data_IF_540628403288
#
_entry.id   IF_540628403288
#
_cell.length_a   1.000
_cell.length_b   1.000
_cell.length_c   1.000
_cell.angle_alpha   90.00
_cell.angle_beta   90.00
_cell.angle_gamma   90.00
#
_symmetry.space_group_name_H-M   'P 1'
#
loop_
_entity.id
_entity.type
_entity.pdbx_description
1 polymer ?
#
# COMPACT_ATOMS: atom_id res chain seq x y z
N UNK A 1 -4.67 -26.78 14.24
CA UNK A 1 -5.35 -25.63 13.78
C UNK A 1 -6.47 -25.04 14.73
N UNK A 2 -5.81 -23.77 14.95
CA UNK A 2 -6.25 -22.76 15.27
C UNK A 2 -7.57 -22.25 14.89
N UNK A 3 -8.26 -23.02 15.80
CA UNK A 3 -9.67 -22.37 15.02
C UNK A 3 -9.75 -21.07 15.30
N UNK A 4 -9.81 -19.95 14.15
CA UNK A 4 -9.77 -18.37 14.47
C UNK A 4 -11.46 -17.72 15.05
N UNK A 5 -12.16 -18.71 14.45
CA UNK A 5 -13.51 -18.17 14.91
C UNK A 5 -14.45 -16.99 14.33
N UNK A 6 -14.73 -16.00 15.06
CA UNK A 6 -15.60 -14.97 14.36
C UNK A 6 -14.49 -13.79 14.65
N UNK A 7 -13.07 -13.99 14.89
CA UNK A 7 -12.30 -12.76 15.24
C UNK A 7 -12.00 -12.35 13.93
N UNK A 8 -12.18 -10.71 14.32
CA UNK A 8 -11.75 -9.77 13.14
C UNK A 8 -10.34 -9.62 12.77
N UNK A 9 -10.38 -10.39 11.51
CA UNK A 9 -8.52 -10.59 10.96
C UNK A 9 -8.47 -9.10 9.99
N UNK A 10 -7.46 -8.40 10.44
CA UNK A 10 -6.92 -7.39 9.73
C UNK A 10 -5.42 -7.65 9.14
N UNK A 11 -5.69 -8.50 7.39
CA UNK A 11 -4.64 -8.38 6.64
C UNK A 11 -4.09 -6.82 6.07
N UNK A 12 -2.81 -6.89 6.70
CA UNK A 12 -2.12 -6.04 5.69
C UNK A 12 -1.07 -6.24 4.86
N UNK A 13 -1.09 -5.83 3.61
CA UNK A 13 -0.53 -6.03 1.98
C UNK A 13 0.52 -4.93 2.38
N UNK A 14 1.80 -5.06 2.66
CA UNK A 14 2.75 -3.95 2.33
C UNK A 14 3.46 -3.87 0.69
N UNK A 15 4.19 -3.49 0.61
CA UNK A 15 4.98 -3.22 -0.94
C UNK A 15 5.49 -4.76 -0.95
N UNK A 16 4.52 -5.54 -2.56
CA UNK A 16 4.60 -6.66 -3.00
C UNK A 16 4.50 -6.10 -4.34
N UNK A 17 5.11 -7.74 -4.21
CA UNK A 17 5.57 -7.87 -6.64
C UNK A 17 3.85 -8.10 -6.77
N UNK A 18 4.00 -7.92 -7.77
CA UNK A 18 2.02 -8.35 -8.38
C UNK A 18 1.93 -9.56 -8.10
N UNK A 19 0.79 -9.74 -7.23
CA UNK A 19 0.32 -10.93 -7.02
C UNK A 19 -0.07 -11.92 -8.48
N UNK A 20 0.68 -13.29 -8.03
CA UNK A 20 0.12 -14.26 -8.64
C UNK A 20 -1.16 -15.29 -8.67
N UNK A 21 -1.94 -15.56 -9.12
CA UNK A 21 -3.50 -16.30 -9.33
C UNK A 21 -3.23 -17.12 -8.03
N UNK A 22 -2.62 -17.53 -8.08
CA UNK A 22 -2.59 -18.88 -6.68
C UNK A 22 -2.75 -17.69 -6.03
N UNK A 23 -1.39 -16.95 -5.53
CA UNK A 23 -1.21 -16.29 -4.11
C UNK A 23 -2.77 -15.78 -4.18
N UNK A 24 -3.44 -15.07 -4.70
CA UNK A 24 -4.79 -13.74 -4.82
C UNK A 24 -5.72 -15.16 -4.36
N UNK A 25 -5.86 -15.98 -4.96
CA UNK A 25 -7.04 -17.08 -4.68
C UNK A 25 -6.70 -17.96 -3.50
N UNK A 26 -5.42 -18.14 -2.91
CA UNK A 26 -5.26 -18.42 -1.51
C UNK A 26 -5.91 -17.34 -0.78
N UNK A 27 -5.42 -16.16 -1.07
CA UNK A 27 -5.72 -15.10 -0.03
C UNK A 27 -7.34 -14.61 -0.12
N UNK A 28 -7.42 -15.10 -0.93
CA UNK A 28 -9.33 -14.73 -1.29
C UNK A 28 -10.19 -15.74 -0.33
N UNK A 29 -9.45 -17.33 -0.50
CA UNK A 29 -9.97 -17.96 -0.17
C UNK A 29 -10.12 -18.24 1.11
N UNK A 30 -8.75 -17.83 2.09
CA UNK A 30 -8.30 -17.53 3.59
C UNK A 30 -9.67 -16.34 4.00
N UNK A 31 -9.92 -15.33 3.06
CA UNK A 31 -11.13 -14.39 3.04
C UNK A 31 -12.43 -14.98 3.42
N UNK A 32 -12.73 -15.68 2.16
CA UNK A 32 -14.50 -16.49 2.66
C UNK A 32 -14.51 -17.41 3.44
N UNK A 33 -13.26 -17.73 4.34
CA UNK A 33 -13.24 -18.68 5.08
C UNK A 33 -13.06 -18.19 6.80
N UNK A 34 -12.71 -16.52 6.45
CA UNK A 34 -12.89 -16.02 8.14
C UNK A 34 -13.12 -14.55 8.07
N UNK A 35 -13.23 -14.15 9.09
CA UNK A 35 -14.20 -12.91 9.28
C UNK A 35 -12.82 -11.94 8.99
N UNK A 36 -12.36 -11.72 7.94
CA UNK A 36 -11.26 -11.40 7.43
C UNK A 36 -11.43 -10.15 6.31
N UNK A 37 -10.42 -8.85 6.54
CA UNK A 37 -10.56 -7.73 5.36
C UNK A 37 -9.07 -7.37 4.87
N UNK A 38 -9.17 -7.62 4.10
CA UNK A 38 -7.68 -7.19 3.43
C UNK A 38 -7.27 -5.15 3.13
N UNK A 39 -6.81 -5.12 3.81
CA UNK A 39 -5.81 -3.72 3.55
C UNK A 39 -4.68 -3.52 2.32
N UNK A 40 -4.78 -2.46 1.77
CA UNK A 40 -4.17 -2.42 0.27
C UNK A 40 -3.83 -1.13 0.00
N UNK A 41 -2.54 -0.86 -0.66
CA UNK A 41 -2.63 -0.03 -1.07
C UNK A 41 -1.98 0.67 -2.45
N UNK A 42 -1.32 1.56 -3.34
CA UNK A 42 -0.58 0.95 -4.36
C UNK A 42 0.63 -0.01 -4.71
N UNK A 43 1.49 0.04 -3.27
CA UNK A 43 2.28 -0.78 -3.78
C UNK A 43 2.27 -2.34 -3.47
N UNK A 44 0.48 -2.80 -3.13
CA UNK A 44 0.08 -4.04 -2.78
C UNK A 44 0.37 -5.10 -3.40
N UNK A 45 0.07 -4.45 -4.93
CA UNK A 45 -0.02 -5.14 -6.52
C UNK A 45 -1.19 -6.10 -5.83
N UNK A 46 -1.69 -6.26 -5.21
CA UNK A 46 -2.79 -7.08 -5.07
C UNK A 46 -4.84 -6.25 -5.33
N UNK A 47 -5.74 -7.00 -5.34
CA UNK A 47 -6.89 -6.69 -5.60
C UNK A 47 -8.13 -7.58 -5.90
N UNK A 48 -7.67 -8.29 -4.52
CA UNK A 48 -9.03 -9.20 -4.37
C UNK A 48 -9.95 -9.20 -3.53
N UNK A 49 -11.06 -9.77 -3.56
CA UNK A 49 -12.57 -9.54 -3.38
C UNK A 49 -12.78 -8.86 -2.00
N UNK A 50 -11.55 -9.24 -1.23
CA UNK A 50 -12.20 -8.49 0.09
C UNK A 50 -11.44 -7.36 0.64
N UNK A 51 -10.46 -7.25 -0.66
CA UNK A 51 -9.22 -6.27 -1.09
C UNK A 51 -10.02 -4.29 -0.98
N UNK A 52 -9.39 -3.68 0.20
CA UNK A 52 -9.77 -2.65 0.34
C UNK A 52 -8.95 -1.40 0.11
N UNK A 53 -8.88 -0.57 -0.23
CA UNK A 53 -7.74 0.90 -0.28
C UNK A 53 -8.75 1.70 0.60
N UNK A 54 -8.01 1.62 2.10
CA UNK A 54 -8.92 2.46 3.14
C UNK A 54 -8.51 3.36 3.56
N UNK A 55 -7.32 3.96 2.65
CA UNK A 55 -6.10 5.03 3.15
C UNK A 55 -6.75 6.56 3.29
N UNK A 56 -7.66 7.03 3.03
CA UNK A 56 -8.45 8.15 3.51
C UNK A 56 -9.31 7.67 4.67
N UNK A 57 -9.81 6.80 4.93
CA UNK A 57 -10.75 6.20 6.20
C UNK A 57 -9.57 6.68 6.75
N UNK A 58 -8.63 5.60 6.85
CA UNK A 58 -7.22 5.24 8.33
C UNK A 58 -7.17 6.80 8.03
N UNK A 59 -6.67 7.68 7.64
CA UNK A 59 -6.27 9.26 7.53
C UNK A 59 -7.44 9.81 8.59
N UNK A 60 -8.93 9.89 8.51
CA UNK A 60 -9.77 10.50 9.09
C UNK A 60 -10.29 9.87 10.41
N UNK A 61 -9.23 8.73 10.62
CA UNK A 61 -9.18 8.11 12.22
C UNK A 61 -10.35 7.55 12.34
N UNK A 62 -11.28 6.67 10.97
CA UNK A 62 -11.89 5.67 11.39
C UNK A 62 -11.77 4.20 11.75
N UNK A 63 -9.93 3.70 11.39
CA UNK A 63 -9.66 3.13 11.92
C UNK A 63 -10.11 2.66 13.88
N UNK A 64 -9.96 3.22 14.37
CA UNK A 64 -10.56 3.37 15.75
C UNK A 64 -11.88 2.70 16.07
N UNK A 65 -12.78 2.75 14.98
CA UNK A 65 -14.12 1.89 14.78
C UNK A 65 -14.03 0.89 14.54
N UNK A 66 -12.92 -0.31 13.73
CA UNK A 66 -12.70 -1.27 13.04
C UNK A 66 -11.16 -1.64 13.49
N UNK A 67 -10.98 -1.57 14.77
CA UNK A 67 -9.95 -2.62 15.35
C UNK A 67 -9.71 -4.32 15.12
N UNK A 68 -8.85 -4.99 14.52
CA UNK A 68 -8.54 -5.96 14.54
C UNK A 68 -8.63 -7.01 15.71
N UNK A 69 -8.63 -8.12 15.81
CA UNK A 69 -8.41 -8.77 16.78
C UNK A 69 -7.09 -9.32 16.39
N UNK A 70 -6.88 -9.91 15.00
CA UNK A 70 -5.35 -10.43 15.00
C UNK A 70 -4.92 -9.41 13.44
N UNK A 71 -3.91 -9.11 13.92
CA UNK A 71 -3.67 -8.38 12.32
C UNK A 71 -2.38 -9.46 11.77
N UNK A 72 -2.63 -9.56 10.42
CA UNK A 72 -1.36 -9.97 9.92
C UNK A 72 -1.19 -9.45 8.28
N UNK A 73 0.67 -9.59 8.53
CA UNK A 73 1.10 -8.88 8.00
C UNK A 73 2.11 -9.59 6.89
N UNK A 74 1.70 -9.13 5.62
CA UNK A 74 2.81 -9.95 4.12
C UNK A 74 3.07 -8.75 3.56
N UNK A 75 4.23 -8.91 2.69
CA UNK A 75 5.37 -8.45 2.15
C UNK A 75 6.07 -7.28 2.29
N UNK A 76 6.55 -6.17 2.23
CA UNK A 76 7.16 -4.90 2.37
C UNK A 76 6.23 -3.93 3.41
N UNK A 77 6.86 -3.14 3.59
CA UNK A 77 6.42 -1.43 4.20
C UNK A 77 5.47 -1.05 3.52
N UNK A 78 4.00 -0.36 4.12
CA UNK A 78 2.95 0.27 3.23
C UNK A 78 3.56 2.08 2.84
N UNK A 79 4.35 2.22 3.47
CA UNK A 79 5.06 3.83 3.28
C UNK A 79 4.01 4.80 3.15
N UNK A 80 3.12 4.67 4.36
CA UNK A 80 1.77 5.03 4.90
C UNK A 80 1.75 5.11 6.05
N UNK A 81 1.48 6.40 6.49
CA UNK A 81 1.82 6.87 7.98
C UNK A 81 0.88 6.90 8.59
N UNK A 82 -0.36 6.97 8.26
CA UNK A 82 -1.87 6.80 8.73
C UNK A 82 -1.99 5.47 9.24
N UNK A 83 -1.73 4.41 8.43
CA UNK A 83 -2.13 2.94 8.75
C UNK A 83 -1.20 2.50 9.75
N UNK A 84 0.51 3.16 9.67
CA UNK A 84 1.40 2.59 10.76
C UNK A 84 1.32 3.38 11.95
N UNK A 85 0.79 4.06 12.23
CA UNK A 85 0.34 4.99 13.41
C UNK A 85 -0.84 4.37 14.15
N UNK A 86 -2.31 4.09 13.12
CA UNK A 86 -3.19 3.62 13.33
C UNK A 86 -2.72 1.87 14.10
N UNK A 87 -2.11 1.24 13.51
CA UNK A 87 -2.02 -0.19 13.90
C UNK A 87 -0.76 -0.29 15.16
N UNK A 88 0.32 0.40 15.80
CA UNK A 88 1.15 0.87 16.65
C UNK A 88 0.03 1.25 18.04
N UNK A 89 -1.08 1.89 17.60
CA UNK A 89 -2.08 2.05 18.50
C UNK A 89 -3.41 1.11 18.59
N UNK A 90 -3.73 -0.40 17.89
CA UNK A 90 -4.60 -0.85 17.66
C UNK A 90 -4.77 -1.58 19.04
N UNK A 91 -3.70 -1.65 20.37
CA UNK A 91 -4.65 -1.82 21.70
C UNK A 91 -4.07 -3.21 21.41
N UNK A 92 -4.94 -4.21 22.56
CA UNK A 92 -5.02 -5.39 22.72
C UNK A 92 -5.12 -6.08 21.37
N UNK A 93 -4.32 -7.43 20.78
CA UNK A 93 -4.40 -8.00 20.09
C UNK A 93 -3.15 -8.99 19.30
N UNK A 94 -3.55 -10.17 18.53
CA UNK A 94 -1.92 -10.61 18.15
C UNK A 94 -1.71 -9.81 16.63
N UNK A 95 -0.39 -9.81 16.52
CA UNK A 95 0.10 -9.78 15.05
C UNK A 95 1.21 -10.45 14.66
N UNK A 96 0.45 -11.19 13.61
CA UNK A 96 1.22 -12.37 12.64
C UNK A 96 1.96 -11.57 11.88
N UNK A 97 3.50 -12.19 11.17
CA UNK A 97 4.47 -11.85 10.48
C UNK A 97 3.94 -13.29 9.43
N UNK A 98 4.19 -12.92 8.58
CA UNK A 98 4.29 -14.33 7.42
C UNK A 98 5.20 -13.50 6.42
N UNK A 99 5.89 -14.01 6.27
CA UNK A 99 6.91 -14.10 5.35
C UNK A 99 8.30 -15.26 5.16
N UNK A 100 8.99 -15.45 4.22
CA UNK A 100 9.85 -16.65 3.73
C UNK A 100 11.14 -16.31 4.63
N UNK A 101 11.89 -15.19 5.06
CA UNK A 101 12.73 -14.99 5.28
C UNK A 101 12.83 -15.41 7.07
N UNK A 102 11.85 -15.38 7.71
CA UNK A 102 11.70 -15.70 8.93
C UNK A 102 11.92 -14.76 10.28
N UNK A 103 12.33 -13.65 9.43
CA UNK A 103 12.93 -12.83 10.00
C UNK A 103 12.16 -11.64 11.52
N UNK A 104 12.73 -11.74 12.29
CA UNK A 104 12.09 -10.82 13.51
C UNK A 104 12.06 -9.40 13.29
N UNK A 105 10.60 -8.82 12.46
CA UNK A 105 10.55 -7.30 12.33
C UNK A 105 9.54 -6.87 12.61
N UNK A 106 9.26 -6.03 14.11
CA UNK A 106 8.05 -5.89 14.59
C UNK A 106 8.09 -4.64 14.23
N UNK A 107 7.42 -3.96 12.97
CA UNK A 107 7.02 -3.05 12.62
C UNK A 107 5.96 -1.99 12.91
N UNK A 108 5.60 -2.55 14.22
CA UNK A 108 4.06 -1.95 14.50
C UNK A 108 4.20 -2.03 16.20
N UNK A 109 5.01 -2.62 16.99
CA UNK A 109 5.58 -2.97 18.53
C UNK A 109 4.57 -4.26 18.79
N UNK A 110 3.79 -4.96 18.35
CA UNK A 110 3.33 -5.84 18.14
C UNK A 110 3.03 -7.11 18.16
N UNK A 111 4.10 -7.64 17.60
CA UNK A 111 4.58 -8.84 17.19
C UNK A 111 4.76 -10.08 17.86
N UNK A 112 3.67 -10.95 18.11
CA UNK A 112 2.61 -12.17 18.64
C UNK A 112 3.72 -13.60 17.94
N UNK A 113 3.74 -13.50 16.44
CA UNK A 113 4.09 -14.72 15.94
C UNK A 113 4.48 -14.29 14.84
N UNK A 114 5.74 -15.58 13.79
CA UNK A 114 5.87 -15.35 12.93
C UNK A 114 5.79 -16.58 12.32
N UNK A 115 5.80 -16.65 11.06
CA UNK A 115 5.55 -18.12 9.97
C UNK A 115 6.62 -17.74 9.24
N UNK A 116 7.19 -18.67 9.00
CA UNK A 116 8.44 -18.83 8.33
C UNK A 116 8.30 -19.53 7.19
N UNK A 117 7.40 -18.63 5.79
CA UNK A 117 7.03 -19.92 4.97
C UNK A 117 6.09 -18.62 3.53
N UNK A 118 5.87 -19.15 2.40
CA UNK A 118 5.74 -18.20 1.58
C UNK A 118 3.98 -17.76 1.63
N UNK A 119 3.25 -16.71 1.69
CA UNK A 119 2.19 -16.12 1.86
C UNK A 119 1.14 -17.04 1.08
N UNK A 120 0.92 -17.12 0.03
CA UNK A 120 -0.06 -18.09 -0.25
C UNK A 120 -0.13 -19.63 0.19
N UNK A 121 1.19 -20.48 0.84
CA UNK A 121 0.94 -21.33 1.58
C UNK A 121 0.44 -20.98 2.74
N UNK A 122 1.09 -20.02 3.51
CA UNK A 122 0.10 -19.83 4.59
C UNK A 122 -1.33 -19.45 4.68
N UNK A 123 -2.05 -19.00 3.95
CA UNK A 123 -3.46 -18.62 3.37
C UNK A 123 -4.16 -19.89 2.97
N UNK A 124 -3.39 -20.94 2.08
CA UNK A 124 -3.69 -22.54 1.74
C UNK A 124 -4.06 -22.78 3.10
N UNK A 125 -3.15 -23.35 4.09
CA UNK A 125 -3.25 -23.50 5.33
C UNK A 125 -3.84 -23.32 5.90
N UNK A 126 -4.57 -22.02 6.02
CA UNK A 126 -5.58 -21.43 7.15
C UNK A 126 -6.82 -21.53 6.79
N UNK A 127 -6.76 -21.57 5.45
CA UNK A 127 -8.20 -21.53 4.89
C UNK A 127 -8.93 -22.91 5.01
N UNK A 128 -9.02 -23.06 6.27
CA UNK A 128 -9.59 -24.77 6.16
C UNK A 128 -11.36 -24.57 6.78
N UNK A 129 -12.14 -25.16 5.87
CA UNK A 129 -13.64 -24.90 5.78
C UNK A 129 -14.44 -24.66 6.79
N UNK A 130 -14.41 -23.54 7.18
CA UNK A 130 -15.36 -22.76 8.08
C UNK A 130 -16.09 -21.89 7.66
N UNK A 131 -17.85 -22.46 8.04
CA UNK A 131 -18.85 -20.74 7.65
C UNK A 131 -18.45 -19.87 8.47
N UNK A 132 -17.77 -18.47 8.23
CA UNK A 132 -18.02 -17.31 9.35
C UNK A 132 -18.82 -16.24 8.79
N UNK A 133 -19.09 -15.37 9.49
CA UNK A 133 -19.66 -14.02 8.54
C UNK A 133 -18.38 -13.25 8.15
N UNK A 134 -19.03 -12.24 7.45
CA UNK A 134 -18.66 -11.66 6.78
C UNK A 134 -18.20 -10.08 7.26
N UNK A 135 -18.96 -10.06 8.47
CA UNK A 135 -18.88 -8.30 9.06
C UNK A 135 -18.08 -7.50 8.88
N UNK A 136 -16.89 -8.26 9.35
CA UNK A 136 -15.81 -6.82 9.54
C UNK A 136 -15.33 -6.52 8.46
N UNK A 137 -14.96 -7.11 6.89
CA UNK A 137 -15.09 -6.67 5.94
C UNK A 137 -16.10 -6.01 5.73
N UNK A 138 -17.58 -6.40 5.87
CA UNK A 138 -18.92 -5.20 5.62
C UNK A 138 -18.56 -3.96 6.59
N UNK A 139 -18.51 -3.99 7.66
CA UNK A 139 -17.84 -2.57 8.89
C UNK A 139 -16.90 -1.68 7.72
N UNK A 140 -15.67 -2.16 7.07
CA UNK A 140 -14.71 -1.65 6.74
C UNK A 140 -15.29 -1.06 5.14
N UNK A 141 -15.91 -1.84 4.67
CA UNK A 141 -16.94 -1.22 2.81
C UNK A 141 -17.95 -0.47 3.63
N UNK A 142 -18.66 -0.69 4.74
CA UNK A 142 -19.66 0.30 4.75
C UNK A 142 -18.99 2.02 5.28
N UNK A 143 -18.06 2.14 6.39
CA UNK A 143 -17.01 3.20 6.60
C UNK A 143 -16.36 3.42 5.67
N UNK A 144 -15.42 2.90 4.61
CA UNK A 144 -14.78 3.34 3.53
C UNK A 144 -15.85 4.06 2.26
N UNK A 145 -17.09 3.60 2.48
CA UNK A 145 -17.90 4.20 1.39
C UNK A 145 -18.70 5.40 1.79
N UNK A 146 -18.47 5.45 3.06
CA UNK A 146 -18.91 7.35 3.39
C UNK A 146 -17.98 8.12 3.08
N UNK A 147 -16.82 7.99 2.29
CA UNK A 147 -15.68 8.94 2.15
C UNK A 147 -16.15 9.34 0.81
N UNK A 148 -16.07 10.45 0.83
CA UNK A 148 -16.67 11.36 -0.68
C UNK A 148 -15.26 11.81 -1.22
N UNK A 149 -14.94 11.58 -2.07
CA UNK A 149 -13.64 11.96 -2.80
C UNK A 149 -13.89 12.89 -3.74
N UNK A 150 -15.30 12.87 -4.32
CA UNK A 150 -15.54 14.44 -5.18
C UNK A 150 -15.42 16.15 -4.26
N UNK A 151 -15.02 16.23 -4.11
CA UNK A 151 -14.50 17.53 -3.12
C UNK A 151 -13.42 18.49 -3.87
N UNK A 152 -13.63 19.83 -4.00
CA UNK A 152 -13.11 20.57 -4.21
C UNK A 152 -12.08 21.03 -3.50
N UNK A 153 -10.65 20.59 -4.33
CA UNK A 153 -9.43 20.90 -4.06
C UNK A 153 -8.67 22.18 -4.59
N UNK A 154 -7.75 23.01 -3.68
CA UNK A 154 -6.91 23.93 -4.28
C UNK A 154 -5.73 23.08 -4.92
N UNK A 155 -5.35 23.97 -5.65
CA UNK A 155 -3.89 23.34 -6.41
C UNK A 155 -2.70 22.84 -5.43
N UNK A 156 -2.52 21.62 -5.54
CA UNK A 156 -2.04 20.58 -4.61
C UNK A 156 -1.50 19.39 -5.27
N UNK A 157 -0.65 18.81 -4.51
CA UNK A 157 -0.14 17.38 -4.63
C UNK A 157 -1.28 16.69 -4.46
N UNK A 158 -2.44 16.33 -3.52
CA UNK A 158 -4.05 16.02 -3.59
C UNK A 158 -4.75 16.22 -4.81
N UNK A 159 -4.96 17.64 -4.94
CA UNK A 159 -5.50 17.89 -6.27
C UNK A 159 -4.90 17.40 -7.69
N UNK A 160 -3.30 16.93 -7.76
CA UNK A 160 -3.21 16.43 -8.78
C UNK A 160 -3.60 15.04 -9.03
N UNK A 161 -3.25 14.00 -7.41
CA UNK A 161 -3.51 12.91 -7.79
C UNK A 161 -5.30 12.91 -7.91
N UNK A 162 -5.87 13.68 -7.54
CA UNK A 162 -7.58 13.73 -7.54
C UNK A 162 -7.98 13.80 -8.82
N UNK A 163 -6.99 14.40 -9.93
CA UNK A 163 -7.38 14.88 -11.20
C UNK A 163 -6.88 13.86 -12.07
N UNK A 164 -6.25 13.17 -12.04
CA UNK A 164 -5.03 12.32 -12.60
C UNK A 164 -4.94 10.30 -12.67
N UNK A 165 -5.89 10.48 -11.29
CA UNK A 165 -5.30 8.82 -10.68
C UNK A 165 -6.36 8.12 -12.20
N UNK A 166 -7.20 8.78 -12.52
CA UNK A 166 -8.36 8.12 -13.74
C UNK A 166 -7.88 7.83 -15.03
N UNK A 167 -6.40 9.24 -15.13
CA UNK A 167 -6.33 9.45 -16.53
C UNK A 167 -4.76 8.48 -16.89
N UNK A 168 -4.78 7.59 -15.94
CA UNK A 168 -3.37 7.15 -15.85
C UNK A 168 -3.77 5.54 -17.02
N UNK A 169 -2.72 5.76 -18.16
CA UNK A 169 -3.33 4.22 -18.99
C UNK A 169 -3.42 2.58 -18.20
N UNK A 170 -4.31 2.25 -18.64
CA UNK A 170 -4.12 0.39 -18.15
C UNK A 170 -2.88 -0.17 -18.26
N UNK A 171 -2.42 -0.94 -17.85
CA UNK A 171 -0.88 -1.50 -17.70
C UNK A 171 0.03 -1.07 -17.26
N UNK A 172 0.00 0.16 -17.23
CA UNK A 172 1.16 1.12 -16.37
C UNK A 172 1.65 0.81 -15.25
N UNK A 173 3.09 1.15 -15.40
CA UNK A 173 3.90 1.09 -14.00
C UNK A 173 4.14 2.24 -13.49
N UNK A 174 3.60 2.22 -12.22
CA UNK A 174 3.78 4.02 -11.35
C UNK A 174 4.43 3.86 -10.34
N UNK A 175 5.55 4.29 -10.66
CA UNK A 175 6.41 4.20 -9.05
C UNK A 175 6.36 5.59 -8.52
N UNK A 176 6.08 5.60 -7.07
CA UNK A 176 5.97 7.19 -6.14
C UNK A 176 7.11 7.02 -5.34
N UNK A 177 7.38 8.07 -5.70
CA UNK A 177 8.57 9.21 -4.61
C UNK A 177 7.65 8.69 -3.20
N UNK A 178 8.75 8.58 -2.05
CA UNK A 178 7.47 8.91 -0.53
C UNK A 178 7.13 9.84 -0.36
N UNK A 179 6.88 9.64 1.16
CA UNK A 179 6.28 10.89 1.15
C UNK A 179 4.59 11.12 0.44
N UNK A 180 4.50 13.23 0.68
CA UNK A 180 3.46 13.16 -0.31
C UNK A 180 2.99 12.84 -1.54
N UNK A 181 4.01 11.94 -2.39
CA UNK A 181 3.84 11.93 -3.90
C UNK A 181 3.15 10.40 -3.68
N UNK A 182 3.44 9.08 -2.93
CA UNK A 182 2.84 7.63 -2.58
C UNK A 182 1.18 8.46 -1.78
N UNK A 183 1.45 9.05 -0.20
CA UNK A 183 0.66 9.76 0.39
C UNK A 183 -0.78 10.17 -0.43
N UNK A 184 -0.60 10.87 -0.85
CA UNK A 184 -1.55 12.07 -2.03
C UNK A 184 -2.38 11.03 -2.83
N UNK A 185 -1.82 9.83 -3.51
CA UNK A 185 -1.88 9.53 -4.28
C UNK A 185 -3.08 8.13 -4.13
N UNK A 186 -2.35 7.31 -2.66
CA UNK A 186 -2.91 5.92 -2.00
C UNK A 186 -4.30 6.65 -1.75
N UNK A 187 -4.92 8.12 -1.92
CA UNK A 187 -6.45 7.96 -1.30
C UNK A 187 -6.79 7.87 -2.76
N UNK A 188 -6.71 8.02 -3.68
CA UNK A 188 -7.20 7.92 -5.08
C UNK A 188 -7.02 6.03 -5.76
N UNK A 189 -8.06 5.42 -5.98
CA UNK A 189 -8.17 4.23 -6.80
C UNK A 189 -7.22 4.29 -7.63
N UNK A 190 -6.46 3.27 -8.17
CA UNK A 190 -5.98 2.86 -9.77
C UNK A 190 -6.65 2.20 -10.30
N UNK A 191 -6.82 1.55 -12.11
CA UNK A 191 -7.20 0.84 -12.53
C UNK A 191 -6.16 -0.76 -11.79
N UNK A 192 -6.86 -2.01 -11.46
CA UNK A 192 -5.98 -2.69 -11.49
C UNK A 192 -4.98 -3.56 -12.29
N UNK A 193 -4.90 -3.21 -12.90
CA UNK A 193 -4.09 -3.59 -14.17
C UNK A 193 -2.76 -2.71 -13.95
N UNK A 194 -2.67 -1.57 -13.01
CA UNK A 194 -1.44 -0.83 -13.01
C UNK A 194 -0.39 -1.52 -11.29
N UNK A 195 0.76 -1.42 -11.94
CA UNK A 195 1.59 -2.02 -11.13
C UNK A 195 2.08 -0.73 -10.22
N UNK A 196 2.08 -0.91 -8.89
CA UNK A 196 2.74 0.60 -7.97
C UNK A 196 4.09 -0.25 -7.09
N UNK A 197 4.77 0.66 -7.59
CA UNK A 197 6.40 0.80 -6.68
C UNK A 197 6.34 1.84 -5.78
N UNK A 198 7.83 1.49 -5.04
CA UNK A 198 8.29 3.00 -4.07
C UNK A 198 9.33 2.45 -3.43
N UNK A 199 10.41 3.08 -3.00
CA UNK A 199 11.41 3.22 -2.06
C UNK A 199 11.32 3.07 -0.61
N UNK A 200 10.30 2.19 -0.48
CA UNK A 200 9.60 2.14 0.77
C UNK A 200 10.56 1.34 2.07
N UNK A 201 11.20 0.56 1.28
CA UNK A 201 12.07 0.02 2.77
C UNK A 201 13.22 1.06 2.95
N UNK A 202 13.74 1.84 2.38
CA UNK A 202 15.16 2.07 2.41
C UNK A 202 14.68 4.29 3.26
N UNK A 203 13.25 4.37 2.77
CA UNK A 203 12.09 5.64 2.97
C UNK A 203 13.26 6.75 2.45
N UNK A 204 14.06 6.83 1.83
CA UNK A 204 14.68 7.65 0.90
C UNK A 204 14.45 8.59 -0.28
N UNK A 205 14.93 9.64 -0.78
CA UNK A 205 14.50 10.34 -1.71
C UNK A 205 15.60 10.15 -2.53
N UNK A 206 16.33 9.30 -2.55
CA UNK A 206 17.25 8.30 -3.52
C UNK A 206 16.92 7.74 -4.36
N UNK A 207 17.42 7.44 -5.47
CA UNK A 207 17.12 6.16 -6.52
C UNK A 207 15.61 6.18 -6.87
N UNK A 208 15.15 7.27 -6.68
CA UNK A 208 13.68 7.45 -7.38
C UNK A 208 13.40 7.22 -9.13
N UNK A 209 14.31 8.02 -9.54
CA UNK A 209 14.11 8.16 -11.06
C UNK A 209 14.99 6.95 -11.82
N UNK A 210 15.92 6.79 -10.99
CA UNK A 210 16.63 5.61 -11.42
C UNK A 210 16.43 3.87 -11.24
N UNK A 211 14.98 4.23 -10.40
CA UNK A 211 14.15 2.63 -10.47
C UNK A 211 13.18 3.16 -11.19
N UNK A 212 12.79 4.01 -11.59
CA UNK A 212 11.80 3.87 -13.24
C UNK A 212 12.41 3.73 -14.18
N UNK A 213 14.16 4.40 -14.43
CA UNK A 213 14.74 3.89 -15.69
C UNK A 213 15.16 2.64 -15.62
N UNK A 214 15.27 2.32 -14.42
CA UNK A 214 15.42 0.38 -14.60
C UNK A 214 14.83 -0.61 -14.88
N UNK A 215 13.68 0.14 -14.22
CA UNK A 215 11.96 -0.60 -14.70
C UNK A 215 11.64 -0.15 -16.43
N UNK A 216 11.94 0.66 -16.81
CA UNK A 216 11.49 0.93 -18.28
C UNK A 216 12.11 0.37 -19.41
N UNK A 217 13.39 0.15 -18.72
CA UNK A 217 14.25 -0.87 -20.01
C UNK A 217 13.84 -2.47 -20.31
N UNK A 218 13.30 -3.05 -19.27
CA UNK A 218 12.86 -4.37 -18.96
C UNK A 218 11.17 -4.69 -19.70
N UNK A 219 10.70 -3.46 -20.07
CA UNK A 219 9.11 -3.65 -20.18
C UNK A 219 8.98 -2.12 -21.83
N UNK A 220 8.30 -2.70 -22.47
CA UNK A 220 7.08 -1.53 -23.40
C UNK A 220 5.65 -0.84 -22.81
N UNK A 221 5.74 -1.06 -21.58
CA UNK A 221 4.89 -0.53 -20.87
C UNK A 221 4.69 1.27 -20.41
N UNK A 222 3.68 1.55 -20.35
CA UNK A 222 4.20 3.02 -19.81
C UNK A 222 4.58 3.22 -18.74
N UNK A 223 6.01 4.06 -18.01
CA UNK A 223 6.54 3.82 -16.93
C UNK A 223 6.19 5.47 -16.61
N UNK A 224 5.95 5.61 -15.40
CA UNK A 224 5.33 6.86 -14.52
C UNK A 224 6.25 7.35 -13.18
N UNK A 225 6.56 8.16 -12.76
CA UNK A 225 6.71 8.13 -11.43
C UNK A 225 5.96 9.86 -11.67
N UNK A 226 5.65 9.68 -10.22
CA UNK A 226 5.21 10.95 -9.01
C UNK A 226 6.28 11.03 -8.39
N UNK A 227 6.58 12.19 -8.22
CA UNK A 227 8.21 12.91 -7.47
C UNK A 227 7.90 14.23 -6.96
N UNK A 228 8.34 14.87 -5.85
CA UNK A 228 8.32 16.15 -5.79
C UNK A 228 10.04 16.67 -5.79
N UNK A 229 10.17 17.85 -6.23
CA UNK A 229 11.58 18.26 -6.79
C UNK A 229 12.75 18.12 -5.85
N UNK A 230 12.81 18.33 -4.64
CA UNK A 230 13.85 17.54 -4.16
C UNK A 230 14.65 15.85 -4.54
N UNK A 231 13.20 14.85 -4.44
CA UNK A 231 13.30 13.65 -4.84
C UNK A 231 14.17 13.61 -6.07
N UNK A 232 13.66 14.48 -6.96
CA UNK A 232 13.95 14.46 -8.66
C UNK A 232 15.64 15.27 -8.71
N UNK A 233 15.69 16.04 -8.23
CA UNK A 233 17.50 16.95 -8.11
C UNK A 233 17.99 16.02 -7.77
N UNK A 234 17.84 15.00 -6.61
CA UNK A 234 18.80 14.46 -5.65
C UNK A 234 19.08 13.05 -6.48
N UNK A 235 18.17 12.49 -7.71
CA UNK A 235 18.45 11.62 -8.08
C UNK A 235 18.73 12.10 -10.45
N UNK A 236 19.03 12.90 -10.00
CA UNK A 236 18.73 14.05 -11.79
C UNK A 236 19.62 13.17 -12.39
N UNK A 237 20.56 12.61 -12.48
CA UNK A 237 21.92 12.33 -12.97
C UNK A 237 21.17 11.00 -13.41
N UNK A 238 20.17 10.45 -13.47
CA UNK A 238 19.81 9.36 -14.31
C UNK A 238 19.55 9.14 -15.95
N UNK A 239 18.63 10.36 -15.72
CA UNK A 239 17.99 10.81 -16.82
C UNK A 239 19.55 10.97 -17.80
N UNK A 240 20.87 11.38 -17.76
CA UNK A 240 21.63 11.23 -18.63
C UNK A 240 21.97 9.58 -19.27
N UNK A 241 21.41 8.77 -18.57
CA UNK A 241 21.47 7.47 -19.09
C UNK A 241 21.07 7.22 -20.45
N UNK A 242 22.25 6.90 -21.62
CA UNK A 242 21.68 6.52 -22.99
C UNK A 242 20.40 5.76 -23.27
N UNK A 243 20.30 4.97 -22.94
CA UNK A 243 19.35 3.54 -22.49
C UNK A 243 17.88 3.98 -22.53
N UNK A 244 17.77 5.27 -22.10
CA UNK A 244 16.12 5.66 -21.81
C UNK A 244 15.25 5.55 -22.81
N UNK A 245 14.20 4.66 -22.56
CA UNK A 245 13.14 4.60 -23.51
C UNK A 245 11.88 5.21 -24.34
N UNK A 246 11.24 5.51 -24.48
CA UNK A 246 10.33 7.15 -24.51
C UNK A 246 8.89 6.32 -24.34
N UNK A 247 8.94 4.80 -22.91
CA UNK A 247 7.96 4.96 -22.59
C UNK A 247 7.92 5.35 -21.07
N UNK A 248 9.19 6.31 -20.64
CA UNK A 248 9.26 7.00 -19.72
C UNK A 248 8.73 8.37 -19.54
N UNK A 249 7.80 8.86 -18.10
CA UNK A 249 6.55 9.80 -17.80
C UNK A 249 7.23 10.16 -16.62
N UNK A 250 7.56 11.13 -15.93
CA UNK A 250 7.60 11.85 -14.80
C UNK A 250 6.46 13.17 -14.76
N UNK A 251 5.67 12.74 -13.21
CA UNK A 251 5.02 13.85 -12.95
C UNK A 251 5.82 14.33 -11.90
N UNK A 252 6.68 15.68 -12.01
CA UNK A 252 7.00 15.94 -11.36
C UNK A 252 6.34 17.49 -10.20
N UNK A 253 6.74 17.55 -9.08
CA UNK A 253 5.31 18.27 -8.16
C UNK A 253 6.29 19.44 -7.83
N UNK A 254 6.41 19.81 -8.16
CA UNK A 254 7.30 21.21 -7.35
C UNK A 254 6.77 22.26 -7.18
N UNK A 255 6.98 22.31 -5.39
CA UNK A 255 6.27 22.82 -4.33
C UNK A 255 7.08 23.99 -3.77
N UNK A 256 8.55 23.70 -4.48
CA UNK A 256 9.86 24.71 -4.24
C UNK A 256 10.76 24.10 -2.80
N UNK A 257 10.11 22.99 -2.35
CA UNK A 257 10.64 22.95 -1.06
C UNK A 257 10.48 21.32 -0.59
N UNK A 258 11.26 21.05 0.55
CA UNK A 258 10.35 19.72 1.32
C UNK A 258 9.22 19.92 2.35
N UNK A 259 8.20 19.77 1.77
CA UNK A 259 7.43 20.03 2.33
C UNK A 259 6.98 19.08 3.45
N UNK A 260 7.40 18.26 3.67
CA UNK A 260 7.07 17.45 4.53
C UNK A 260 8.25 17.88 6.15
N UNK A 261 9.23 19.06 5.81
CA UNK A 261 9.90 19.42 6.95
C UNK A 261 8.80 20.46 7.34
N UNK A 262 8.00 21.39 6.72
CA UNK A 262 7.41 22.15 7.28
C UNK A 262 6.27 21.71 8.04
N UNK A 263 5.55 20.28 7.94
CA UNK A 263 4.92 20.05 8.46
C UNK A 263 5.13 19.01 9.57
N UNK A 264 6.32 18.42 9.77
CA UNK A 264 7.33 18.24 10.86
C UNK A 264 7.08 19.46 12.25
N UNK A 265 7.75 20.15 11.40
CA UNK A 265 8.81 21.92 12.66
C UNK A 265 7.30 22.69 13.37
N UNK A 266 6.23 22.60 12.87
CA UNK A 266 4.84 22.78 13.82
C UNK A 266 4.55 22.04 14.78
N UNK A 267 4.85 21.25 15.46
CA UNK A 267 5.22 20.67 16.72
C UNK A 267 6.25 20.45 17.62
N UNK A 268 6.92 21.73 17.52
CA UNK A 268 8.59 22.08 17.97
C UNK A 268 8.08 23.24 18.92
#
# INVERSE_FOLDING_TARGET
>A
SSNLGDQKILVVVGEHRPFTDRQQAALDSFCENHNAVVYVNHLSNCSGKYSLQANMLVSCGGFAKVKPDILITIGGQTGDYPIYGALCNMGAGEHWRVAEDGAYVDTYDHLTKIFECPDYFFFEKMAQNSTCSHSYYEEWKALNDTINFDVELPMSNLYVAQQMHKRVPHNSIMNFAILNSLRCWSYFPLDPSIQGYGNVAAFGIDGCNSMLIGESMNTDELCFIVTGDLAFFYDMNALGIRHIKNNVRVLLINNGGGAEFKIMTRNW
#
